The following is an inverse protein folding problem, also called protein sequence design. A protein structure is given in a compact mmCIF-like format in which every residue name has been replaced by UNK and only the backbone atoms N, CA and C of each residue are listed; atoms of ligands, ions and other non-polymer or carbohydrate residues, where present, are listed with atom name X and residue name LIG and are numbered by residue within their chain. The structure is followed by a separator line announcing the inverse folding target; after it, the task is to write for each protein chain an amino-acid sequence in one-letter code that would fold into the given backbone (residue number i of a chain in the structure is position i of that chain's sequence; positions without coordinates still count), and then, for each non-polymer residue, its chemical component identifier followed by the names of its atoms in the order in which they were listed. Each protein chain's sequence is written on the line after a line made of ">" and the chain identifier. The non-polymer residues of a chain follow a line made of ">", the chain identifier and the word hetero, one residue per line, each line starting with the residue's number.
data_IF_307911079919
#
_entry.id   IF_307911079919
#
_cell.length_a   1.000
_cell.length_b   1.000
_cell.length_c   1.000
_cell.angle_alpha   90.00
_cell.angle_beta   90.00
_cell.angle_gamma   90.00
#
_symmetry.space_group_name_H-M   'P 1'
#
loop_
_entity.id
_entity.type
_entity.pdbx_description
1 polymer ?
#
# COMPACT_ATOMS: atom_id res chain seq x y z
N UNK A 1 1.06 10.48 0.56
CA UNK A 1 1.99 10.43 0.17
C UNK A 1 2.95 11.09 -0.91
N UNK A 2 2.65 11.99 -0.96
CA UNK A 2 2.71 13.41 -1.86
C UNK A 2 3.67 14.76 -1.43
N UNK A 3 4.25 14.68 -0.47
CA UNK A 3 5.23 15.29 -0.14
C UNK A 3 6.03 14.95 1.41
N UNK A 4 7.20 15.20 1.42
CA UNK A 4 8.27 16.26 1.31
C UNK A 4 9.70 16.39 1.19
N UNK A 5 10.04 16.85 0.09
CA UNK A 5 11.78 17.07 -0.48
C UNK A 5 12.14 15.82 -0.47
N UNK A 6 12.02 14.54 -0.06
CA UNK A 6 12.65 13.30 -0.79
C UNK A 6 11.53 12.30 -0.77
N UNK A 7 10.96 11.59 -1.79
CA UNK A 7 10.22 10.50 -1.42
C UNK A 7 10.47 9.39 -2.09
N UNK A 8 11.82 9.38 -2.57
CA UNK A 8 12.34 8.49 -3.07
C UNK A 8 12.67 6.90 -2.41
N UNK A 9 12.02 6.86 -1.04
CA UNK A 9 11.91 5.49 -0.40
C UNK A 9 10.85 4.98 0.02
N UNK A 10 9.94 5.44 -0.37
CA UNK A 10 8.85 5.49 0.97
C UNK A 10 7.38 4.67 0.21
N UNK A 11 7.22 3.41 1.01
CA UNK A 11 6.75 2.35 0.70
C UNK A 11 4.98 2.47 1.56
N UNK A 12 4.14 2.84 0.51
CA UNK A 12 2.41 2.38 1.03
C UNK A 12 2.31 0.71 1.87
N UNK A 13 1.73 0.90 3.24
CA UNK A 13 2.08 -0.04 3.84
C UNK A 13 0.42 -0.14 4.27
N UNK A 14 -0.10 -1.02 4.33
CA UNK A 14 -1.57 -1.56 4.75
C UNK A 14 -1.01 -2.86 6.18
N UNK A 15 -2.22 -2.50 6.44
CA UNK A 15 -2.71 -3.50 7.74
C UNK A 15 -4.18 -3.68 7.21
N UNK A 16 -4.73 -5.49 6.97
CA UNK A 16 -5.58 -5.85 6.62
C UNK A 16 -5.97 -6.68 7.62
N UNK A 17 -7.38 -7.28 8.74
CA UNK A 17 -7.45 -8.23 9.20
C UNK A 17 -7.08 -9.48 8.74
N UNK A 18 -6.67 -9.57 7.35
CA UNK A 18 -6.93 -11.28 6.52
C UNK A 18 -5.05 -11.64 6.40
N UNK A 19 -4.44 -10.60 6.19
CA UNK A 19 -2.93 -10.94 5.80
C UNK A 19 -2.09 -9.94 6.65
N UNK A 20 -2.42 -8.95 7.69
CA UNK A 20 -1.75 -8.35 8.71
C UNK A 20 -0.88 -7.16 7.89
N UNK A 21 -0.35 -6.61 8.47
CA UNK A 21 0.56 -5.99 7.79
C UNK A 21 1.48 -6.40 6.63
N UNK A 22 1.46 -5.60 5.52
CA UNK A 22 1.67 -5.80 3.87
C UNK A 22 2.37 -4.75 3.29
N UNK A 23 3.70 -4.33 2.87
CA UNK A 23 3.83 -3.42 1.89
C UNK A 23 2.82 -3.79 0.61
N UNK A 24 2.59 -2.25 0.12
CA UNK A 24 1.57 -2.67 -1.22
C UNK A 24 2.41 -3.27 -2.77
N UNK A 25 3.54 -3.14 -2.54
CA UNK A 25 4.89 -4.12 -3.89
C UNK A 25 4.76 -5.41 -2.77
N UNK A 26 4.33 -6.01 -1.98
CA UNK A 26 4.34 -7.35 -1.30
C UNK A 26 2.89 -7.76 -1.26
N UNK A 27 2.07 -7.11 -1.59
CA UNK A 27 1.07 -7.57 -1.54
C UNK A 27 0.46 -8.07 -2.86
N UNK A 28 0.16 -9.52 -3.31
CA UNK A 28 -0.28 -10.19 -4.77
C UNK A 28 -1.26 -9.41 -5.48
N UNK A 29 -1.86 -8.31 -4.77
CA UNK A 29 -3.33 -7.61 -5.97
C UNK A 29 -2.77 -5.97 -5.50
N UNK A 30 -1.38 -5.44 -4.90
CA UNK A 30 -0.89 -4.77 -5.17
C UNK A 30 0.07 -4.10 -5.90
N UNK A 31 0.05 -3.13 -6.48
CA UNK A 31 0.86 -2.59 -7.52
C UNK A 31 1.31 -1.25 -7.15
N UNK A 32 3.09 -0.93 -6.56
CA UNK A 32 3.06 0.42 -6.19
C UNK A 32 4.19 1.00 -7.71
N UNK A 33 3.89 2.45 -7.80
CA UNK A 33 4.66 3.03 -8.81
C UNK A 33 4.66 4.50 -8.26
N UNK A 34 5.84 4.85 -7.87
CA UNK A 34 6.11 5.88 -6.66
C UNK A 34 5.62 5.97 -5.54
N UNK A 35 5.16 7.12 -5.09
CA UNK A 35 4.19 6.71 -3.99
C UNK A 35 3.08 6.65 -3.84
N UNK A 36 2.83 6.21 -5.30
CA UNK A 36 0.83 5.55 -5.76
C UNK A 36 0.99 4.31 -5.25
N UNK A 37 0.01 3.64 -4.98
CA UNK A 37 -0.71 2.43 -4.61
C UNK A 37 -1.55 2.01 -5.31
N UNK A 38 -1.48 1.32 -6.19
CA UNK A 38 -3.09 0.90 -7.11
C UNK A 38 -3.15 -0.71 -6.67
N UNK A 39 -3.99 -1.04 -5.72
CA UNK A 39 -4.45 -2.47 -5.70
C UNK A 39 -6.10 -2.50 -6.91
N UNK A 40 -6.09 -3.98 -7.62
CA UNK A 40 -6.93 -4.18 -8.05
C UNK A 40 -7.10 -5.62 -8.57
N UNK A 41 -7.75 -6.32 -8.11
CA UNK A 41 -9.51 -6.03 -7.49
C UNK A 41 -9.26 -5.67 -6.14
N UNK A 42 -9.92 -5.21 -5.92
CA UNK A 42 -10.10 -4.51 -4.24
C UNK A 42 -11.34 -5.60 -3.60
N UNK A 43 -10.77 -6.58 -3.23
CA UNK A 43 -11.65 -7.14 -2.58
C UNK A 43 -12.17 -6.13 -1.01
N UNK A 44 -13.24 -6.85 0.23
CA UNK A 44 -13.07 -6.64 0.79
C UNK A 44 -12.58 -6.85 2.55
N UNK A 45 -11.90 -8.10 1.93
CA UNK A 45 -10.36 -8.53 2.38
C UNK A 45 -9.29 -7.25 2.70
N UNK A 46 -9.50 -6.45 1.80
CA UNK A 46 -8.64 -5.13 1.70
C UNK A 46 -8.42 -4.17 2.38
N UNK A 47 -9.92 -4.19 3.34
CA UNK A 47 -10.37 -3.40 4.16
C UNK A 47 -9.55 -3.41 5.33
N UNK A 48 -8.98 -2.12 5.61
CA UNK A 48 -7.52 -1.95 6.86
C UNK A 48 -7.31 -0.81 6.54
N UNK A 49 -6.30 -0.01 7.64
CA UNK A 49 -5.21 0.65 7.87
C UNK A 49 -4.40 0.78 6.57
N UNK A 50 -4.14 2.18 6.25
CA UNK A 50 -3.12 2.43 5.08
C UNK A 50 -2.19 3.59 5.27
N UNK A 51 -1.21 3.63 5.64
CA UNK A 51 -0.40 4.37 5.85
C UNK A 51 1.08 4.57 5.03
N UNK A 52 2.06 5.69 4.62
CA UNK A 52 2.68 6.43 4.52
C UNK A 52 3.48 7.03 5.51
#
# INVERSE_FOLDING_TARGET
>A
CEDQSDSTGWRVRKYTERWGLEDCSSSELGSQTGSTCKISPTLTSDTGVYWC
#
